data_IF_522020455732
#
_entry.id   IF_522020455732
#
_cell.length_a   1.000
_cell.length_b   1.000
_cell.length_c   1.000
_cell.angle_alpha   90.00
_cell.angle_beta   90.00
_cell.angle_gamma   90.00
#
_symmetry.space_group_name_H-M   'P 1'
#
loop_
_entity.id
_entity.type
_entity.pdbx_description
1 polymer ?
#
# COMPACT_ATOMS: atom_id res chain seq x y z
N UNK A 1 -20.03 -9.14 11.41
CA UNK A 1 -18.63 -9.39 11.74
C UNK A 1 -18.28 -8.62 10.31
N UNK A 2 -17.50 -7.32 10.68
CA UNK A 2 -17.06 -6.34 10.21
C UNK A 2 -15.51 -6.84 9.53
N UNK A 3 -14.73 -6.43 7.96
CA UNK A 3 -13.52 -7.20 7.69
C UNK A 3 -12.81 -6.57 8.60
N UNK A 4 -12.83 -5.67 9.21
CA UNK A 4 -11.95 -5.50 10.63
C UNK A 4 -11.30 -6.94 11.76
N UNK A 5 -13.00 -7.64 11.88
CA UNK A 5 -12.79 -8.40 12.57
C UNK A 5 -11.83 -9.56 12.09
N UNK A 6 -11.63 -10.01 10.78
CA UNK A 6 -10.72 -10.59 10.39
C UNK A 6 -8.85 -10.47 11.04
N UNK A 7 -9.50 -9.52 11.36
CA UNK A 7 -7.59 -8.69 11.83
C UNK A 7 -7.17 -9.10 13.15
N UNK A 8 -6.28 -9.16 13.75
CA UNK A 8 -6.05 -8.95 14.92
C UNK A 8 -5.60 -7.38 15.27
N UNK A 9 -5.75 -6.77 16.69
CA UNK A 9 -5.65 -5.24 16.74
C UNK A 9 -4.00 -5.01 16.11
N UNK A 10 -2.97 -5.86 16.59
CA UNK A 10 -1.77 -5.65 15.88
C UNK A 10 -2.10 -5.16 14.42
N UNK A 11 -2.21 -6.68 13.80
CA UNK A 11 -2.58 -6.28 12.40
C UNK A 11 -3.35 -5.15 11.68
N UNK A 12 -4.25 -4.91 12.61
CA UNK A 12 -5.17 -3.76 12.19
C UNK A 12 -4.90 -2.16 12.12
N UNK A 13 -3.70 -2.28 13.33
CA UNK A 13 -2.64 -1.18 13.30
C UNK A 13 -1.61 -0.98 12.30
N UNK A 14 -1.36 -2.16 11.85
CA UNK A 14 -0.21 -2.18 10.87
C UNK A 14 -0.79 -1.68 9.36
N UNK A 15 -1.88 -1.80 9.34
CA UNK A 15 -2.89 -1.57 8.02
C UNK A 15 -3.35 -0.29 7.86
N UNK A 16 -4.13 0.27 9.77
CA UNK A 16 -4.01 1.56 9.54
C UNK A 16 -2.99 2.45 9.33
N UNK A 17 -1.41 1.93 9.76
CA UNK A 17 -0.59 2.70 9.58
C UNK A 17 0.26 2.92 8.60
N UNK A 18 -0.30 1.59 7.69
CA UNK A 18 0.49 1.48 6.14
C UNK A 18 0.79 3.01 5.25
N UNK A 19 -0.39 3.82 5.14
CA UNK A 19 -0.47 5.03 4.59
C UNK A 19 1.28 5.93 4.94
N UNK A 20 0.24 5.52 6.10
CA UNK A 20 1.58 7.12 7.07
C UNK A 20 3.18 6.37 6.93
N UNK A 21 3.14 4.98 6.78
CA UNK A 21 4.64 4.41 6.12
C UNK A 21 5.25 4.71 5.04
N UNK A 22 4.21 4.44 4.25
CA UNK A 22 4.48 5.21 2.64
C UNK A 22 4.80 6.69 2.03
N UNK A 23 4.14 8.00 2.75
CA UNK A 23 4.59 8.54 3.20
C UNK A 23 5.76 9.19 3.47
N UNK A 24 6.25 9.02 5.07
CA UNK A 24 7.44 8.46 5.87
C UNK A 24 8.38 8.14 4.72
N UNK A 25 8.57 6.76 4.07
CA UNK A 25 9.31 7.17 3.33
C UNK A 25 9.72 7.85 2.11
N UNK A 26 8.77 8.07 1.48
CA UNK A 26 9.48 10.02 0.76
C UNK A 26 10.47 11.00 2.00
N UNK A 27 9.56 11.09 2.59
CA UNK A 27 10.00 12.02 3.66
C UNK A 27 11.38 11.90 3.90
N UNK A 28 11.81 10.50 4.23
CA UNK A 28 12.97 9.67 4.92
C UNK A 28 14.32 10.19 3.53
N UNK A 29 13.31 9.54 2.21
CA UNK A 29 14.59 9.89 0.73
C UNK A 29 14.85 11.31 0.66
N UNK A 30 14.02 11.98 1.00
CA UNK A 30 14.39 13.55 0.53
C UNK A 30 13.59 14.48 1.86
N UNK A 31 14.16 14.66 2.64
CA UNK A 31 13.83 15.63 3.72
C UNK A 31 13.58 17.16 3.45
N UNK A 32 12.44 17.77 3.17
CA UNK A 32 12.84 19.06 3.15
C UNK A 32 12.33 20.13 3.89
N UNK A 33 13.12 19.66 5.22
CA UNK A 33 13.39 20.83 6.23
C UNK A 33 12.53 20.76 7.45
N UNK A 34 12.12 21.82 7.97
CA UNK A 34 11.24 21.57 9.27
C UNK A 34 9.81 22.07 8.77
N UNK A 35 9.98 23.14 7.64
CA UNK A 35 8.49 23.84 7.15
C UNK A 35 8.24 22.70 6.42
N UNK A 36 8.61 22.15 5.86
CA UNK A 36 8.16 20.97 4.73
C UNK A 36 8.09 20.07 5.31
N UNK A 37 8.16 19.36 6.74
CA UNK A 37 7.79 18.53 7.55
C UNK A 37 6.64 18.52 7.93
N UNK A 38 6.09 19.49 8.26
CA UNK A 38 4.60 20.06 8.40
C UNK A 38 3.23 19.80 7.25
N UNK A 39 4.13 20.22 6.18
CA UNK A 39 3.28 20.04 4.99
C UNK A 39 3.33 18.90 4.29
N UNK A 40 4.64 18.20 4.75
CA UNK A 40 4.40 16.38 4.25
C UNK A 40 3.22 15.58 5.35
N UNK A 41 3.26 16.03 6.29
CA UNK A 41 2.55 15.04 7.85
C UNK A 41 1.01 15.83 7.01
N UNK A 42 0.46 16.60 6.56
CA UNK A 42 -0.61 17.29 6.26
C UNK A 42 -1.34 16.69 5.33
N UNK A 43 -0.28 16.44 4.03
CA UNK A 43 -0.30 16.00 3.00
C UNK A 43 -0.49 14.67 2.80
N UNK A 44 -0.06 13.49 4.10
CA UNK A 44 -0.04 12.11 4.06
C UNK A 44 -1.70 12.26 4.43
N UNK A 45 -2.22 12.95 5.79
CA UNK A 45 -3.42 13.16 6.52
C UNK A 45 -4.94 13.42 5.46
N UNK A 46 -4.50 14.38 4.92
CA UNK A 46 -5.52 14.61 3.58
C UNK A 46 -5.62 13.38 2.57
N UNK A 47 -4.35 12.93 1.78
CA UNK A 47 -4.84 11.46 1.23
C UNK A 47 -5.13 10.57 1.78
N UNK A 48 -5.02 10.40 2.62
CA UNK A 48 -5.61 8.75 3.97
C UNK A 48 -7.40 9.61 3.71
N UNK A 49 -7.62 10.81 4.38
CA UNK A 49 -8.87 11.41 4.13
C UNK A 49 -9.32 11.36 3.31
N UNK A 50 -8.79 11.58 1.62
CA UNK A 50 -9.83 11.64 0.56
C UNK A 50 -10.02 10.58 0.40
N UNK A 51 -9.15 9.22 0.37
CA UNK A 51 -9.53 7.75 -0.04
C UNK A 51 -10.21 7.20 0.82
N UNK A 52 -9.94 7.24 2.28
CA UNK A 52 -11.47 7.03 2.85
C UNK A 52 -12.40 7.49 2.70
N UNK A 53 -12.70 8.80 1.89
CA UNK A 53 -13.99 9.25 2.27
C UNK A 53 -14.56 8.78 0.99
N UNK A 54 -14.06 8.26 -0.36
CA UNK A 54 -14.42 8.40 -1.58
C UNK A 54 -15.88 7.66 -1.52
N UNK A 55 -17.02 7.62 -2.78
CA UNK A 55 -17.87 6.86 -2.97
C UNK A 55 -17.62 5.36 -3.62
N UNK A 56 -18.34 4.71 -3.06
CA UNK A 56 -17.63 2.98 -3.46
C UNK A 56 -16.67 2.31 -3.29
N UNK A 57 -16.50 2.81 -2.05
CA UNK A 57 -15.46 2.24 -0.93
C UNK A 57 -15.65 0.57 -1.11
N UNK A 58 -14.33 0.09 -1.10
CA UNK A 58 -14.44 -1.62 -0.47
C UNK A 58 -14.32 -1.57 0.96
N UNK A 59 -14.94 -3.20 1.02
CA UNK A 59 -14.93 -3.37 2.39
C UNK A 59 -13.77 -3.03 3.38
N UNK A 60 -12.98 -3.06 2.96
CA UNK A 60 -11.42 -2.39 3.80
C UNK A 60 -11.34 -0.84 3.92
N UNK A 61 -12.24 -0.32 2.96
CA UNK A 61 -11.98 0.71 2.91
C UNK A 61 -12.92 1.46 3.97
N UNK A 62 -14.08 1.07 3.93
CA UNK A 62 -15.03 1.37 4.92
C UNK A 62 -14.96 1.11 6.29
N UNK A 63 -13.83 -0.25 6.35
CA UNK A 63 -13.80 -0.28 8.02
C UNK A 63 -12.63 0.31 8.52
N UNK A 64 -11.80 0.89 7.24
CA UNK A 64 -10.88 2.17 8.19
C UNK A 64 -10.82 3.68 8.44
N UNK A 65 -12.28 3.94 6.87
CA UNK A 65 -13.12 5.10 7.20
C UNK A 65 -13.70 5.02 8.76
N UNK A 66 -14.36 4.37 9.17
CA UNK A 66 -15.18 3.89 10.70
C UNK A 66 -14.26 3.95 11.67
N UNK A 67 -12.77 3.56 11.50
CA UNK A 67 -12.25 3.37 12.47
C UNK A 67 -11.07 4.58 12.36
N UNK A 68 -11.08 5.54 11.62
CA UNK A 68 -10.57 6.63 11.42
C UNK A 68 -11.63 7.84 11.96
N UNK A 69 -12.43 7.72 11.67
CA UNK A 69 -13.67 8.67 12.47
C UNK A 69 -13.79 8.68 13.92
N UNK A 70 -13.16 7.01 14.28
CA UNK A 70 -13.21 6.95 16.12
C UNK A 70 -12.19 7.67 16.45
N UNK A 71 -12.54 6.86 17.61
CA UNK A 71 -11.06 7.91 18.89
C UNK A 71 -9.71 6.60 18.49
N UNK A 72 -9.02 7.81 18.59
CA UNK A 72 -7.06 7.44 18.54
C UNK A 72 -6.80 6.21 19.32
N UNK A 73 -5.84 5.39 19.27
CA UNK A 73 -5.42 4.37 20.47
C UNK A 73 -4.41 5.45 21.39
N UNK A 74 -4.84 5.20 22.52
CA UNK A 74 -4.18 5.59 23.65
C UNK A 74 -2.91 5.90 24.08
N UNK A 75 -2.29 6.12 24.09
CA UNK A 75 -0.75 5.96 24.71
C UNK A 75 -0.34 4.57 25.34
N UNK A 76 -0.95 4.36 26.56
CA UNK A 76 -0.94 2.64 26.92
C UNK A 76 -1.77 1.47 25.73
N UNK A 77 -2.36 1.68 25.16
CA UNK A 77 -2.69 0.99 23.87
C UNK A 77 -1.71 0.84 22.92
N UNK A 78 -0.78 1.72 23.03
CA UNK A 78 0.84 1.49 22.03
C UNK A 78 1.83 1.43 22.85
N UNK A 79 2.03 1.37 23.92
CA UNK A 79 3.07 0.60 24.76
C UNK A 79 3.51 -0.81 24.59
N UNK A 80 1.96 -1.64 24.41
CA UNK A 80 1.87 -3.15 23.84
C UNK A 80 1.97 -3.38 22.37
N UNK A 81 1.87 -2.51 21.95
CA UNK A 81 2.25 -2.34 20.33
C UNK A 81 3.87 -2.79 19.91
N UNK A 82 4.69 -3.18 19.25
CA UNK A 82 6.05 -3.28 18.86
C UNK A 82 6.48 -2.36 18.05
N UNK A 83 6.17 -0.84 18.59
CA UNK A 83 6.72 0.43 17.61
C UNK A 83 8.19 0.21 17.49
N UNK A 84 9.05 0.08 16.55
CA UNK A 84 10.09 0.47 17.02
C UNK A 84 10.64 1.97 15.58
N UNK A 85 10.90 2.37 16.82
CA UNK A 85 11.39 4.02 16.60
C UNK A 85 13.11 3.88 15.86
N UNK A 86 12.58 5.15 14.75
CA UNK A 86 13.77 4.84 13.79
C UNK A 86 14.86 5.82 14.64
N UNK A 87 16.26 5.71 14.66
CA UNK A 87 17.42 5.93 15.11
C UNK A 87 18.08 7.16 14.15
N UNK A 88 17.40 7.30 12.86
CA UNK A 88 17.86 8.21 12.10
C UNK A 88 17.52 7.86 10.71
N UNK A 89 17.72 8.51 9.88
CA UNK A 89 16.74 8.72 7.94
C UNK A 89 17.18 7.56 7.41
N UNK A 90 18.07 6.98 7.49
CA UNK A 90 17.86 5.54 7.27
C UNK A 90 17.02 4.33 7.98
N UNK A 91 17.28 4.24 8.81
CA UNK A 91 16.42 3.50 9.84
C UNK A 91 15.09 4.03 9.68
N UNK A 92 14.58 5.19 9.39
CA UNK A 92 13.08 6.11 9.16
C UNK A 92 13.00 4.92 7.33
N UNK A 93 13.39 5.12 6.53
CA UNK A 93 13.32 4.54 5.44
C UNK A 93 13.04 3.00 5.41
N UNK A 94 14.07 2.91 6.01
CA UNK A 94 13.84 0.87 6.04
C UNK A 94 12.68 0.51 6.64
N UNK A 95 12.40 1.26 8.23
CA UNK A 95 11.20 1.06 8.95
C UNK A 95 9.82 1.02 8.45
N UNK A 96 9.69 2.42 7.58
CA UNK A 96 8.64 2.69 6.63
C UNK A 96 8.69 1.72 5.55
N UNK A 97 9.53 0.89 5.02
CA UNK A 97 9.08 0.51 2.89
C UNK A 97 8.76 -1.03 4.56
N UNK A 98 9.46 -1.50 5.41
CA UNK A 98 9.11 -2.92 5.94
C UNK A 98 7.62 -3.09 6.99
N UNK A 99 7.47 -1.85 6.70
CA UNK A 99 5.60 -1.44 7.32
C UNK A 99 4.96 -1.38 6.18
N UNK A 100 5.11 -0.64 4.82
CA UNK A 100 4.67 -0.92 3.74
C UNK A 100 4.34 -2.41 3.31
N UNK A 101 5.03 -2.77 3.15
CA UNK A 101 5.49 -4.45 3.03
C UNK A 101 4.50 -5.31 3.53
N UNK A 102 4.84 -5.03 5.11
CA UNK A 102 3.80 -5.91 6.11
C UNK A 102 2.67 -5.15 6.09
N UNK A 103 1.99 -4.34 5.81
CA UNK A 103 0.62 -3.73 5.22
C UNK A 103 -0.09 -4.52 4.35
N UNK A 104 0.60 -4.80 3.16
CA UNK A 104 -0.09 -5.40 1.91
C UNK A 104 0.28 -6.43 1.98
N UNK A 105 1.25 -7.00 2.77
CA UNK A 105 1.08 -8.61 2.91
C UNK A 105 -0.63 -8.82 3.68
N UNK A 106 -0.38 -8.63 5.06
CA UNK A 106 -1.76 -8.59 5.60
C UNK A 106 -3.00 -8.08 4.92
N UNK A 107 -3.29 -7.16 4.29
CA UNK A 107 -4.11 -6.89 3.35
C UNK A 107 -4.33 -8.36 2.44
N UNK A 108 -3.30 -8.66 1.46
CA UNK A 108 -3.02 -9.87 0.42
C UNK A 108 -3.31 -10.80 1.17
N UNK A 109 -3.29 -11.10 2.01
CA UNK A 109 -3.01 -12.60 2.46
C UNK A 109 -5.16 -12.69 3.15
N UNK A 110 -5.87 -12.02 3.79
CA UNK A 110 -6.81 -11.65 4.40
C UNK A 110 -7.63 -11.26 4.11
N UNK A 111 -8.08 -10.13 3.20
CA UNK A 111 -8.73 -9.19 1.92
C UNK A 111 -8.85 -10.05 0.98
N UNK A 112 -10.28 -9.32 0.48
CA UNK A 112 -10.59 -9.40 -1.34
C UNK A 112 -9.57 -9.05 -2.01
N UNK A 113 -9.10 -9.80 -3.18
CA UNK A 113 -8.31 -8.97 -4.46
C UNK A 113 -8.67 -7.36 -4.77
N UNK A 114 -9.97 -7.29 -4.26
CA UNK A 114 -10.55 -5.79 -4.54
C UNK A 114 -9.65 -4.77 -3.92
N UNK A 115 -10.21 -5.38 -1.83
CA UNK A 115 -9.31 -4.49 -1.42
C UNK A 115 -7.89 -4.26 -1.20
N UNK A 116 -7.05 -5.51 -1.78
CA UNK A 116 -5.98 -4.99 -2.02
C UNK A 116 -5.22 -4.17 -3.07
N UNK A 117 -6.05 -4.39 -4.17
CA UNK A 117 -5.44 -3.45 -5.02
C UNK A 117 -6.03 -2.03 -4.39
N UNK A 118 -7.22 -2.34 -4.46
CA UNK A 118 -7.20 -0.37 -3.47
C UNK A 118 -6.75 -0.17 -2.35
N UNK A 119 -6.16 -0.58 -1.64
CA UNK A 119 -4.88 -0.55 -0.74
C UNK A 119 -3.33 -0.07 -1.14
N UNK A 120 -3.31 -0.43 -2.62
CA UNK A 120 -1.99 -0.15 -3.10
C UNK A 120 -2.02 0.96 -3.77
N UNK A 121 -3.53 1.24 -4.09
CA UNK A 121 -3.74 2.27 -4.89
C UNK A 121 -3.66 3.44 -4.16
N UNK A 122 -4.48 3.89 -3.01
CA UNK A 122 -4.02 4.44 -1.98
C UNK A 122 -2.74 4.95 -1.06
N UNK A 123 -2.24 3.75 -0.93
CA UNK A 123 -0.59 3.85 -0.72
C UNK A 123 0.57 4.71 -1.43
N UNK A 124 -0.13 4.52 -2.74
CA UNK A 124 0.99 4.88 -3.70
C UNK A 124 0.54 6.65 -3.81
N UNK A 125 -1.17 6.67 -3.41
CA UNK A 125 -1.65 8.08 -3.79
C UNK A 125 -1.10 8.82 -2.27
N UNK A 126 -0.81 8.48 -1.38
CA UNK A 126 -0.61 9.02 -0.28
C UNK A 126 1.13 9.34 -0.64
N UNK A 127 1.94 8.33 -0.73
CA UNK A 127 3.51 8.67 -1.14
C UNK A 127 3.77 9.97 -2.54
N UNK A 128 2.83 10.03 -3.43
CA UNK A 128 2.61 11.31 -4.77
C UNK A 128 2.52 11.94 -3.97
N UNK A 129 1.61 12.17 -3.23
CA UNK A 129 0.80 13.79 -2.68
C UNK A 129 2.33 14.14 -2.01
N UNK A 130 3.00 12.68 -0.91
CA UNK A 130 3.93 13.59 -0.01
C UNK A 130 4.88 14.15 -0.85
N UNK A 131 5.54 13.42 -1.98
CA UNK A 131 6.59 14.08 -2.53
C UNK A 131 5.99 15.41 -3.38
N UNK A 132 4.76 15.81 -4.00
CA UNK A 132 4.13 16.58 -4.48
C UNK A 132 4.44 18.34 -2.96
N UNK A 133 3.69 17.55 -2.19
CA UNK A 133 3.54 18.67 -0.91
C UNK A 133 5.06 19.09 -0.85
N UNK A 134 6.32 18.18 -0.69
CA UNK A 134 8.01 19.47 -0.52
C UNK A 134 7.85 20.29 -1.33
N UNK A 135 7.23 20.12 -2.48
CA UNK A 135 7.80 21.12 -3.16
C UNK A 135 7.33 23.22 -2.82
N UNK A 136 6.06 22.98 -1.94
CA UNK A 136 5.38 24.11 -1.89
C UNK A 136 6.16 24.46 -0.27
N UNK A 137 7.09 23.65 0.22
CA UNK A 137 7.69 24.18 1.80
C UNK A 137 9.52 24.31 1.45
N UNK A 138 10.08 24.36 0.22
CA UNK A 138 11.17 24.64 -0.55
C UNK A 138 11.67 26.01 0.26
N UNK A 139 12.42 25.98 1.31
CA UNK A 139 13.14 26.98 1.95
C UNK A 139 13.00 28.95 1.70
N UNK A 140 12.55 29.12 0.18
CA UNK A 140 12.75 30.64 0.13
C UNK A 140 12.37 30.79 -0.95
N UNK A 141 11.08 30.72 -1.63
CA UNK A 141 9.87 31.15 -3.13
C UNK A 141 10.80 31.37 -3.90
N UNK A 142 11.75 30.45 -4.17
CA UNK A 142 12.60 29.75 -5.49
C UNK A 142 12.07 28.25 -5.96
N UNK A 143 11.15 28.58 -6.61
CA UNK A 143 10.17 26.95 -6.76
C UNK A 143 11.39 25.74 -7.09
N UNK A 144 11.01 25.03 -6.33
CA UNK A 144 11.70 23.79 -6.36
C UNK A 144 11.36 23.03 -7.07
N UNK A 145 12.13 21.58 -7.77
CA UNK A 145 12.11 20.61 -8.93
C UNK A 145 11.00 20.12 -8.87
N UNK A 146 10.49 19.65 -9.82
CA UNK A 146 9.49 18.39 -10.24
C UNK A 146 10.46 17.33 -9.12
N UNK A 147 9.35 16.16 -8.52
CA UNK A 147 10.01 15.30 -7.66
C UNK A 147 11.09 14.94 -8.01
N UNK A 148 11.97 14.84 -6.94
CA UNK A 148 13.48 14.50 -7.30
C UNK A 148 13.85 13.53 -7.47
N UNK A 149 14.94 13.04 -8.08
CA UNK A 149 15.45 12.05 -7.99
C UNK A 149 15.25 10.69 -7.40
N UNK A 150 15.45 11.12 -5.78
CA UNK A 150 15.79 10.54 -4.77
C UNK A 150 13.93 10.28 -4.25
N UNK A 151 12.94 10.76 -4.83
CA UNK A 151 11.68 10.93 -4.45
C UNK A 151 11.22 10.18 -5.23
N UNK A 152 11.82 10.01 -6.97
CA UNK A 152 11.40 9.44 -7.98
C UNK A 152 11.53 7.63 -7.71
N UNK A 153 12.62 7.58 -7.24
CA UNK A 153 13.24 6.45 -7.11
C UNK A 153 12.51 5.70 -5.63
N UNK A 154 12.35 6.68 -4.74
CA UNK A 154 11.38 5.85 -3.41
C UNK A 154 10.07 5.27 -4.00
N UNK A 155 8.99 6.16 -5.23
CA UNK A 155 8.00 6.04 -5.55
C UNK A 155 8.37 4.64 -6.23
N UNK A 156 9.13 4.48 -7.35
CA UNK A 156 9.64 3.32 -8.06
C UNK A 156 9.64 2.16 -7.14
N UNK A 157 10.92 2.15 -6.20
CA UNK A 157 10.58 1.03 -5.22
C UNK A 157 9.50 1.08 -4.37
N UNK A 158 8.71 1.93 -3.53
CA UNK A 158 7.34 1.86 -3.33
C UNK A 158 6.38 0.56 -4.00
N UNK A 159 6.34 1.11 -5.78
CA UNK A 159 5.54 0.75 -6.12
C UNK A 159 6.12 -0.82 -6.53
N UNK A 160 7.27 -1.26 -6.35
CA UNK A 160 8.10 -2.27 -6.89
C UNK A 160 7.55 -3.56 -5.80
N UNK A 161 7.73 -2.76 -4.68
CA UNK A 161 7.62 -3.47 -3.06
C UNK A 161 6.19 -3.99 -2.92
N UNK A 162 5.20 -3.18 -3.22
CA UNK A 162 3.52 -3.66 -3.42
C UNK A 162 3.22 -4.52 -4.32
N UNK A 163 4.15 -5.00 -5.04
CA UNK A 163 3.90 -5.54 -6.62
C UNK A 163 2.82 -4.67 -7.49
N UNK A 164 2.58 -5.13 -8.66
CA UNK A 164 1.27 -4.79 -9.54
C UNK A 164 0.29 -4.87 -8.79
N UNK A 165 -1.14 -3.91 -9.26
CA UNK A 165 -2.07 -3.74 -8.41
C UNK A 165 -2.97 -5.07 -9.85
N UNK A 166 -2.82 -6.20 -9.54
CA UNK A 166 -3.38 -7.41 -10.38
C UNK A 166 -4.54 -7.10 -11.28
N UNK A 167 -4.67 -6.05 -12.24
CA UNK A 167 -5.31 -6.56 -12.98
C UNK A 167 -6.23 -7.07 -13.43
N UNK A 168 -7.55 -7.74 -12.78
CA UNK A 168 -8.59 -8.99 -12.84
C UNK A 168 -8.32 -8.37 -14.64
N UNK A 169 -7.80 -9.33 -15.33
CA UNK A 169 -7.76 -9.92 -17.00
C UNK A 169 -6.87 -10.86 -17.38
N UNK A 170 -5.98 -11.65 -16.80
CA UNK A 170 -5.24 -12.81 -17.58
C UNK A 170 -6.38 -13.77 -17.23
N UNK A 171 -7.20 -14.15 -18.22
CA UNK A 171 -7.80 -15.16 -18.40
C UNK A 171 -6.56 -16.40 -18.90
N UNK A 172 -6.14 -17.47 -17.45
CA UNK A 172 -5.47 -18.90 -17.83
C UNK A 172 -6.55 -19.40 -18.86
N UNK A 173 -6.62 -19.23 -20.40
CA UNK A 173 -7.28 -20.52 -20.67
C UNK A 173 -6.61 -21.71 -20.17
N UNK A 174 -7.02 -22.55 -19.66
CA UNK A 174 -6.91 -23.79 -19.70
C UNK A 174 -7.02 -24.43 -20.63
N UNK A 175 -6.21 -24.85 -21.75
CA UNK A 175 -6.29 -25.14 -22.74
C UNK A 175 -5.91 -26.80 -22.31
N UNK A 176 -7.50 -27.04 -22.65
CA UNK A 176 -7.87 -28.48 -22.03
C UNK A 176 -6.89 -28.92 -23.95
N UNK A 177 -5.84 -29.89 -23.61
CA UNK A 177 -5.14 -30.85 -24.41
C UNK A 177 -6.26 -31.37 -26.09
N UNK A 178 -6.58 -31.20 -27.45
CA UNK A 178 -7.19 -32.05 -27.96
C UNK A 178 -7.20 -33.89 -27.59
N UNK A 179 -8.15 -34.34 -27.12
CA UNK A 179 -8.57 -35.73 -27.25
C UNK A 179 -7.97 -36.14 -28.22
N UNK A 180 -6.56 -37.25 -28.41
CA UNK A 180 -6.38 -37.53 -29.26
C UNK A 180 -7.70 -38.82 -29.75
N UNK A 181 -7.67 -38.50 -30.87
CA UNK A 181 -9.11 -39.31 -31.52
C UNK A 181 -8.69 -40.91 -31.47
N UNK A 182 -9.95 -41.76 -30.79
CA UNK A 182 -9.53 -43.03 -31.02
C UNK A 182 -8.85 -43.88 -32.43
N UNK A 183 -7.62 -44.48 -32.38
CA UNK A 183 -7.00 -45.17 -33.74
C UNK A 183 -8.18 -45.99 -34.51
N UNK A 184 -8.14 -46.22 -35.81
CA UNK A 184 -9.20 -46.97 -36.38
C UNK A 184 -8.52 -48.61 -35.91
N UNK A 185 -10.07 -49.30 -35.47
CA UNK A 185 -10.12 -50.74 -35.34
C UNK A 185 -9.64 -51.30 -36.76
N UNK A 186 -8.65 -51.88 -36.97
CA UNK A 186 -8.25 -52.79 -37.44
C UNK A 186 -8.16 -54.26 -37.59
N UNK A 187 -9.34 -54.63 -37.33
CA UNK A 187 -10.03 -55.95 -37.78
C UNK A 187 -9.07 -56.72 -38.84
N UNK A 188 -8.49 -57.72 -38.82
CA UNK A 188 -7.73 -58.79 -40.17
C UNK A 188 -6.67 -59.45 -39.53
N UNK A 189 -6.70 -60.42 -39.52
CA UNK A 189 -7.11 -61.91 -39.88
C UNK A 189 -6.10 -62.68 -40.11
N UNK A 190 -5.92 -63.92 -39.94
CA UNK A 190 -5.42 -64.82 -40.11
C UNK A 190 -3.82 -65.00 -40.61
N UNK A 191 -2.47 -66.01 -39.50
CA UNK A 191 -3.10 -67.92 -39.60
C UNK A 191 -2.06 -68.12 -39.04
#
# INVERSE_FOLDING_TARGET
MSLKDTFTREEWFKIMTGPGRAGAAIVASSPSGVTGLLAEARAIADSVRDNVSRAGRTPLMEAMAADLLGTPPTADELKGMDVERARGLEDAKRLSLEGVRQAVWLVSSKASPEDAAAYRAMLLEVAQKTAHAAKEGGFLGMGGEQVNDKERAMLAELEALMGPALTSGGTVTHETPPLAAPGPDGSGNSN
#
